data_IF_170683311922
#
_entry.id   IF_170683311922
#
_cell.length_a   1.000
_cell.length_b   1.000
_cell.length_c   1.000
_cell.angle_alpha   90.00
_cell.angle_beta   90.00
_cell.angle_gamma   90.00
#
_symmetry.space_group_name_H-M   'P 1'
#
loop_
_entity.id
_entity.type
_entity.pdbx_description
1 polymer ?
#
# COMPACT_ATOMS: atom_id res chain seq x y z
N UNK A 1 25.23 -12.27 12.24
CA UNK A 1 24.42 -12.77 12.70
C UNK A 1 23.91 -14.34 12.92
N UNK A 2 22.98 -14.14 11.34
CA UNK A 2 23.05 -15.48 10.86
C UNK A 2 23.87 -16.90 10.82
N UNK A 3 25.51 -16.47 10.28
CA UNK A 3 26.35 -17.64 10.15
C UNK A 3 26.39 -17.74 11.73
N UNK A 4 25.99 -17.66 12.57
CA UNK A 4 26.12 -18.80 13.77
C UNK A 4 25.20 -19.83 14.07
N UNK A 5 24.25 -19.14 13.30
CA UNK A 5 23.15 -20.16 13.76
C UNK A 5 23.32 -21.24 12.76
N UNK A 6 23.02 -20.76 11.22
CA UNK A 6 22.70 -21.36 10.21
C UNK A 6 23.56 -22.27 9.22
N UNK A 7 25.13 -21.89 9.82
CA UNK A 7 26.12 -22.86 9.58
C UNK A 7 26.48 -24.66 10.32
N UNK A 8 25.92 -24.22 11.55
CA UNK A 8 26.11 -25.29 12.66
C UNK A 8 24.75 -26.57 12.30
N UNK A 9 23.75 -26.47 12.08
CA UNK A 9 22.71 -27.16 11.83
C UNK A 9 22.96 -29.04 11.16
N UNK A 10 23.34 -29.73 11.80
CA UNK A 10 22.98 -31.09 11.67
C UNK A 10 22.51 -31.78 10.23
N UNK A 11 22.16 -31.10 9.49
CA UNK A 11 21.24 -31.67 8.38
C UNK A 11 21.81 -30.54 7.22
N UNK A 12 22.67 -29.91 7.69
CA UNK A 12 23.01 -28.81 6.49
C UNK A 12 22.07 -28.20 5.88
N UNK A 13 20.85 -28.08 6.45
CA UNK A 13 19.51 -27.63 5.74
C UNK A 13 19.78 -25.79 5.70
N UNK A 14 20.64 -25.16 6.09
CA UNK A 14 20.70 -23.87 6.21
C UNK A 14 20.57 -23.03 5.40
N UNK A 15 21.04 -23.46 4.00
CA UNK A 15 21.78 -23.06 3.13
C UNK A 15 19.53 -22.54 2.33
N UNK A 16 19.42 -24.21 2.72
CA UNK A 16 17.60 -24.05 1.82
C UNK A 16 16.64 -23.25 2.25
N UNK A 17 16.84 -23.04 3.89
CA UNK A 17 16.22 -22.00 4.95
C UNK A 17 16.56 -20.24 4.56
N UNK A 18 17.60 -19.92 4.30
CA UNK A 18 18.43 -18.68 3.92
C UNK A 18 17.70 -18.36 2.22
N UNK A 19 17.75 -19.26 1.55
CA UNK A 19 17.26 -18.84 -0.42
C UNK A 19 16.11 -19.34 -0.28
N UNK A 20 14.97 -19.63 0.42
CA UNK A 20 13.92 -19.36 0.50
C UNK A 20 13.55 -18.70 1.12
N UNK A 21 13.86 -17.96 2.14
CA UNK A 21 13.71 -16.87 2.84
C UNK A 21 13.45 -15.69 2.22
N UNK A 22 14.93 -15.23 1.59
CA UNK A 22 15.37 -14.64 0.22
C UNK A 22 13.96 -14.62 -1.14
N UNK A 23 13.56 -15.72 -1.20
CA UNK A 23 12.16 -15.55 -2.17
C UNK A 23 10.97 -14.97 -1.60
N UNK A 24 10.91 -15.38 -0.18
CA UNK A 24 9.91 -14.75 0.56
C UNK A 24 9.79 -13.17 0.78
N UNK A 25 10.90 -12.75 0.53
CA UNK A 25 10.91 -11.23 0.69
C UNK A 25 10.47 -10.76 -0.40
N UNK A 26 10.47 -10.78 -1.27
CA UNK A 26 9.41 -10.77 -2.84
C UNK A 26 8.04 -11.09 -2.57
N UNK A 27 7.43 -11.74 -1.62
CA UNK A 27 6.26 -11.98 -1.38
C UNK A 27 5.74 -10.61 -0.83
N UNK A 28 6.81 -10.64 0.56
CA UNK A 28 6.41 -9.61 0.59
C UNK A 28 6.25 -7.59 0.09
N UNK A 29 7.45 -7.78 -0.85
CA UNK A 29 7.17 -6.39 -1.41
C UNK A 29 6.09 -6.57 -2.14
N UNK A 30 5.39 -7.65 -3.17
CA UNK A 30 4.01 -7.86 -3.62
C UNK A 30 2.51 -7.81 -2.63
N UNK A 31 2.80 -7.73 -1.95
CA UNK A 31 1.68 -7.84 -0.76
C UNK A 31 1.71 -6.32 -0.22
N UNK A 32 2.98 -5.60 -0.16
CA UNK A 32 3.03 -4.39 0.19
C UNK A 32 2.07 -3.28 -1.17
N UNK A 33 2.51 -3.72 -2.58
CA UNK A 33 2.04 -3.29 -3.40
C UNK A 33 0.55 -3.53 -3.57
N UNK A 34 -0.26 -4.60 -3.49
CA UNK A 34 -1.70 -5.28 -3.34
C UNK A 34 -2.18 -3.90 -1.97
N UNK A 35 -1.48 -3.93 -1.00
CA UNK A 35 -2.45 -3.21 0.37
C UNK A 35 -2.28 -1.91 0.17
N UNK A 36 -1.33 -0.84 -0.91
CA UNK A 36 -1.21 0.33 -0.61
C UNK A 36 -2.75 0.37 -2.29
N UNK A 37 -2.59 -0.32 -3.24
CA UNK A 37 -3.94 -0.55 -4.19
C UNK A 37 -4.80 -0.69 -3.98
N UNK A 38 -5.17 -1.29 -2.93
CA UNK A 38 -6.80 -1.20 -1.73
C UNK A 38 -6.64 0.03 -1.30
N UNK A 39 -6.11 0.74 -0.47
CA UNK A 39 -5.52 1.67 -0.34
C UNK A 39 -5.97 2.90 -1.24
N UNK A 40 -5.30 3.19 -2.02
CA UNK A 40 -5.29 4.05 -2.90
C UNK A 40 -7.24 3.74 -3.62
N UNK A 41 -8.08 2.98 -4.03
CA UNK A 41 -9.04 2.68 -4.07
C UNK A 41 -10.47 2.88 -3.37
N UNK A 42 -10.13 3.08 -2.35
CA UNK A 42 -10.61 3.55 -0.94
C UNK A 42 -10.60 5.14 -1.12
N UNK A 43 -9.44 5.68 -1.08
CA UNK A 43 -8.70 7.44 -1.30
C UNK A 43 -10.19 8.33 -3.01
N UNK A 44 -9.92 6.81 -3.65
CA UNK A 44 -10.61 7.35 -4.98
C UNK A 44 -11.88 7.38 -4.66
N UNK A 45 -12.36 6.72 -4.06
CA UNK A 45 -14.11 6.60 -3.57
C UNK A 45 -14.61 7.83 -2.84
N UNK A 46 -13.63 8.03 -1.73
CA UNK A 46 -13.66 8.72 -1.09
C UNK A 46 -13.74 10.21 -1.87
N UNK A 47 -12.94 10.33 -2.92
CA UNK A 47 -12.85 12.02 -3.83
C UNK A 47 -13.91 11.55 -4.38
N UNK A 48 -14.43 10.52 -5.28
CA UNK A 48 -15.63 10.61 -5.85
C UNK A 48 -16.52 10.92 -5.28
N UNK A 49 -16.91 10.21 -4.29
CA UNK A 49 -18.38 11.02 -2.87
C UNK A 49 -17.93 12.13 -2.34
N UNK A 50 -16.80 12.65 -2.15
CA UNK A 50 -17.01 14.18 -1.96
C UNK A 50 -16.86 15.42 -3.03
N UNK A 51 -16.77 14.79 -4.16
CA UNK A 51 -17.16 15.20 -5.40
C UNK A 51 -18.42 15.70 -5.92
N UNK A 52 -19.24 13.92 -5.33
CA UNK A 52 -20.77 13.96 -5.71
C UNK A 52 -21.35 15.04 -4.40
N UNK A 53 -20.92 15.11 -3.36
CA UNK A 53 -21.66 16.14 -2.43
C UNK A 53 -21.71 17.53 -2.64
N UNK A 54 -20.15 17.64 -3.28
CA UNK A 54 -20.13 19.59 -3.96
C UNK A 54 -21.02 19.64 -4.16
N UNK A 55 -21.58 18.83 -5.78
CA UNK A 55 -22.15 19.22 -7.01
C UNK A 55 -24.07 19.14 -6.21
N UNK A 56 -24.17 18.15 -5.14
CA UNK A 56 -25.67 18.08 -4.30
C UNK A 56 -25.84 20.16 -3.83
N UNK A 57 -24.64 20.27 -2.93
CA UNK A 57 -24.48 21.83 -2.63
C UNK A 57 -24.73 23.23 -3.74
N UNK A 58 -23.89 22.36 -4.67
CA UNK A 58 -24.32 23.49 -5.44
C UNK A 58 -25.56 23.49 -6.59
N UNK A 59 -26.70 22.31 -6.32
CA UNK A 59 -28.06 22.55 -6.69
C UNK A 59 -28.66 22.81 -5.26
N UNK A 60 -28.06 23.07 -4.56
CA UNK A 60 -29.35 23.80 -3.30
C UNK A 60 -30.00 25.27 -4.16
N UNK A 61 -30.67 25.27 -3.36
CA UNK A 61 -32.27 26.56 -3.59
C UNK A 61 -31.34 27.44 -3.99
N UNK A 62 -31.31 28.69 -4.59
CA UNK A 62 -30.87 29.79 -4.99
C UNK A 62 -32.03 30.52 -3.86
N UNK A 63 -33.08 30.16 -3.31
CA UNK A 63 -34.12 30.80 -2.96
C UNK A 63 -33.85 31.22 -1.38
N UNK A 64 -33.86 31.70 -1.02
CA UNK A 64 -33.64 32.54 0.92
C UNK A 64 -32.52 32.74 1.34
N UNK A 65 -33.18 33.51 2.54
CA UNK A 65 -31.33 34.32 3.50
C UNK A 65 -29.80 33.10 2.87
N UNK A 66 -29.93 31.82 3.35
CA UNK A 66 -29.30 31.26 3.61
C UNK A 66 -28.83 30.29 2.02
N UNK A 67 -29.08 30.94 0.69
CA UNK A 67 -28.38 30.67 -0.52
C UNK A 67 -26.91 30.81 -0.38
N UNK A 68 -26.24 31.84 0.07
CA UNK A 68 -24.78 31.74 -0.07
C UNK A 68 -24.29 30.86 0.73
N UNK A 69 -24.65 30.33 2.02
CA UNK A 69 -23.92 29.24 3.03
C UNK A 69 -23.52 28.20 1.84
N UNK A 70 -24.54 27.31 1.17
CA UNK A 70 -24.48 26.54 -0.20
C UNK A 70 -22.89 26.58 -0.70
N UNK A 71 -22.34 27.58 -1.16
CA UNK A 71 -21.11 27.82 -1.77
C UNK A 71 -20.03 27.76 -1.13
N UNK A 72 -20.12 27.48 0.57
CA UNK A 72 -18.67 27.30 1.06
C UNK A 72 -19.27 26.04 1.62
N UNK A 73 -20.50 25.43 1.81
CA UNK A 73 -20.26 24.34 1.84
C UNK A 73 -19.59 23.21 0.62
N UNK A 74 -20.33 23.40 -0.45
CA UNK A 74 -19.63 23.68 -1.94
C UNK A 74 -17.94 23.32 -1.82
N UNK A 75 -17.47 24.62 -2.26
CA UNK A 75 -16.19 24.53 -1.91
C UNK A 75 -15.71 24.03 -0.93
N UNK A 76 -15.82 24.01 0.29
CA UNK A 76 -15.44 23.17 1.07
C UNK A 76 -15.06 21.52 0.53
N UNK A 77 -16.15 21.06 0.30
CA UNK A 77 -16.49 19.79 -0.26
C UNK A 77 -15.78 19.26 -1.56
N UNK A 78 -15.33 20.66 -2.58
CA UNK A 78 -14.62 20.21 -3.58
C UNK A 78 -13.14 20.44 -3.00
N UNK A 79 -13.02 20.53 -2.10
CA UNK A 79 -11.02 21.01 -1.59
C UNK A 79 -10.89 19.79 -0.80
N UNK A 80 -11.87 19.40 -0.21
CA UNK A 80 -11.76 17.98 0.65
C UNK A 80 -11.86 16.87 -0.70
N UNK A 81 -12.42 16.96 -1.57
CA UNK A 81 -12.64 15.67 -3.00
C UNK A 81 -11.05 15.93 -3.98
N UNK A 82 -10.47 16.97 -3.77
CA UNK A 82 -9.10 17.32 -4.36
C UNK A 82 -7.88 16.62 -3.49
N UNK A 83 -7.93 17.30 -1.92
CA UNK A 83 -6.86 16.54 -1.14
C UNK A 83 -7.01 14.58 -1.17
N UNK A 84 -8.16 14.20 -1.30
CA UNK A 84 -8.23 12.38 -1.35
C UNK A 84 -7.96 12.14 -2.71
N UNK A 85 -8.11 12.88 -3.87
CA UNK A 85 -8.13 12.67 -5.28
C UNK A 85 -6.15 12.57 -5.53
N UNK A 86 -5.53 13.76 -4.76
CA UNK A 86 -3.91 13.80 -4.81
C UNK A 86 -3.34 13.01 -4.26
N UNK A 87 -4.14 12.39 -2.69
CA UNK A 87 -3.69 11.25 -1.73
C UNK A 87 -3.58 9.78 -2.76
N UNK A 88 -4.79 9.89 -3.50
CA UNK A 88 -4.57 8.73 -4.59
C UNK A 88 -3.63 8.48 -5.14
N UNK A 89 -3.32 9.73 -5.89
CA UNK A 89 -2.06 10.06 -7.44
C UNK A 89 -0.97 9.94 -6.28
N UNK A 90 -0.54 9.91 -5.15
CA UNK A 90 1.02 9.71 -4.14
C UNK A 90 1.04 8.51 -4.63
N UNK A 91 -0.15 7.71 -3.68
CA UNK A 91 -0.05 6.27 -3.70
C UNK A 91 -0.29 5.16 -5.07
N UNK A 92 -0.57 6.08 -6.22
CA UNK A 92 0.04 4.98 -7.50
C UNK A 92 1.05 5.70 -7.71
N UNK A 93 2.03 6.15 -7.47
CA UNK A 93 3.04 6.68 -7.50
C UNK A 93 4.02 5.67 -6.95
N UNK A 94 3.49 5.63 -5.87
CA UNK A 94 4.13 4.87 -4.81
C UNK A 94 3.94 3.58 -5.17
N UNK A 95 3.04 2.69 -5.26
CA UNK A 95 2.71 1.55 -6.10
C UNK A 95 3.71 1.20 -7.38
N UNK A 96 4.35 2.18 -8.04
CA UNK A 96 5.17 2.53 -9.35
C UNK A 96 6.92 1.99 -8.26
N UNK A 97 6.56 3.02 -7.93
CA UNK A 97 8.47 2.78 -7.11
C UNK A 97 8.28 1.08 -6.22
N UNK A 98 7.08 0.67 -5.77
CA UNK A 98 7.04 -0.50 -5.12
C UNK A 98 7.21 -1.83 -6.31
N UNK A 99 6.85 -1.46 -7.12
CA UNK A 99 7.02 -2.68 -8.63
C UNK A 99 8.41 -2.47 -9.27
N UNK A 100 9.43 -1.13 -9.52
CA UNK A 100 10.26 -1.29 -9.98
C UNK A 100 11.32 -1.65 -9.06
N UNK A 101 11.07 -1.58 -7.30
CA UNK A 101 11.43 -2.34 -6.69
C UNK A 101 11.60 -3.83 -6.55
N UNK A 102 10.64 -4.50 -6.75
CA UNK A 102 9.97 -5.83 -7.18
C UNK A 102 10.61 -6.43 -8.28
N UNK A 103 10.78 -5.59 -9.24
CA UNK A 103 11.62 -5.92 -11.08
C UNK A 103 13.26 -5.92 -10.38
N UNK A 104 13.97 -5.02 -9.41
CA UNK A 104 15.30 -5.23 -9.36
C UNK A 104 15.03 -6.40 -8.50
N UNK A 105 14.30 -6.40 -7.53
CA UNK A 105 14.89 -7.81 -6.46
C UNK A 105 14.81 -8.96 -7.65
N UNK A 106 13.99 -8.88 -8.24
CA UNK A 106 14.19 -10.70 -9.60
C UNK A 106 15.17 -10.38 -10.32
N UNK A 107 16.18 -9.37 -10.06
CA UNK A 107 17.40 -9.33 -11.21
C UNK A 107 18.57 -9.80 -10.06
N UNK A 108 18.26 -8.96 -8.85
CA UNK A 108 19.16 -9.59 -7.56
C UNK A 108 19.17 -10.99 -7.11
N UNK A 109 18.16 -11.59 -6.86
CA UNK A 109 17.74 -13.15 -6.85
C UNK A 109 18.09 -13.92 -8.08
N UNK A 110 17.85 -13.76 -9.42
CA UNK A 110 18.65 -14.32 -10.15
C UNK A 110 20.29 -14.59 -10.25
N UNK A 111 20.63 -13.35 -10.14
CA UNK A 111 22.06 -13.49 -9.90
C UNK A 111 22.76 -13.63 -8.69
N UNK A 112 22.26 -13.73 -7.24
CA UNK A 112 22.29 -14.48 -6.46
C UNK A 112 22.29 -15.89 -6.02
N UNK A 113 21.52 -16.79 -7.14
CA UNK A 113 21.23 -17.84 -7.23
C UNK A 113 22.38 -18.37 -8.03
N UNK A 114 23.00 -17.71 -8.87
CA UNK A 114 24.04 -18.53 -9.88
C UNK A 114 25.32 -18.11 -9.13
N UNK A 115 25.12 -17.18 -8.13
CA UNK A 115 26.75 -16.64 -7.10
C UNK A 115 26.69 -18.15 -6.01
N UNK A 116 25.43 -18.55 -5.44
CA UNK A 116 25.33 -19.18 -4.56
C UNK A 116 25.30 -21.04 -5.01
N UNK A 117 25.25 -20.86 -6.22
CA UNK A 117 25.27 -22.87 -6.98
C UNK A 117 26.41 -23.37 -6.17
N UNK A 118 27.57 -23.20 -6.42
CA UNK A 118 28.46 -23.76 -5.51
C UNK A 118 28.65 -24.13 -3.74
N UNK A 119 27.79 -22.92 -3.33
CA UNK A 119 27.37 -23.63 -1.30
C UNK A 119 26.53 -24.92 -1.93
N UNK A 120 25.25 -25.33 -2.31
CA UNK A 120 24.39 -25.96 -2.81
C UNK A 120 25.00 -27.29 -2.89
N UNK A 121 26.19 -27.47 -4.39
CA UNK A 121 27.01 -28.31 -4.32
C UNK A 121 28.23 -28.96 -3.26
N UNK A 122 28.39 -28.06 -2.61
CA UNK A 122 29.55 -28.45 -1.70
C UNK A 122 28.62 -28.82 -0.07
N UNK A 123 27.20 -28.75 -0.07
CA UNK A 123 25.89 -29.34 0.69
C UNK A 123 25.94 -31.07 0.63
N UNK A 124 25.82 -30.85 -0.94
CA UNK A 124 25.49 -32.34 -1.41
C UNK A 124 26.60 -32.98 -1.06
N UNK A 125 27.69 -32.90 -1.70
CA UNK A 125 29.18 -33.27 -1.24
C UNK A 125 29.05 -33.68 0.31
N UNK A 126 29.52 -32.61 0.78
CA UNK A 126 29.21 -32.82 2.60
C UNK A 126 28.39 -34.35 2.77
N UNK A 127 26.91 -34.35 2.30
CA UNK A 127 26.13 -35.58 2.91
C UNK A 127 26.37 -36.46 2.04
N UNK A 128 26.80 -36.30 0.87
CA UNK A 128 27.08 -37.62 0.28
C UNK A 128 28.71 -38.52 1.00
N UNK A 129 29.59 -37.61 1.49
CA UNK A 129 30.43 -38.22 2.05
C UNK A 129 30.30 -38.52 3.52
N UNK A 130 29.42 -38.05 4.45
CA UNK A 130 28.72 -38.33 5.63
C UNK A 130 28.37 -39.69 5.40
N UNK A 131 27.30 -39.79 4.09
CA UNK A 131 26.81 -41.34 4.17
C UNK A 131 28.74 -42.55 4.23
N UNK A 132 29.34 -42.14 3.31
CA UNK A 132 30.60 -42.99 2.78
C UNK A 132 31.24 -43.19 4.37
N UNK A 133 31.03 -41.97 4.63
CA UNK A 133 32.10 -42.07 6.24
C UNK A 133 31.03 -43.32 7.07
N UNK A 134 29.50 -43.21 7.48
CA UNK A 134 29.12 -44.47 8.34
C UNK A 134 29.16 -45.38 8.01
N UNK A 135 29.18 -45.92 6.51
CA UNK A 135 28.97 -47.11 5.84
C UNK A 135 30.40 -47.59 6.38
N UNK A 136 31.67 -46.56 5.94
CA UNK A 136 33.13 -47.31 6.03
C UNK A 136 33.12 -47.53 7.76
N UNK A 137 32.41 -46.74 8.59
CA UNK A 137 32.64 -47.14 10.08
C UNK A 137 32.07 -48.22 10.32
N UNK A 138 30.42 -48.80 9.42
CA UNK A 138 30.09 -49.98 9.91
C UNK A 138 30.99 -50.78 9.96
N UNK A 139 31.04 -51.04 8.40
CA UNK A 139 31.97 -51.95 7.82
C UNK A 139 33.37 -52.16 8.74
N UNK A 140 34.62 -51.38 9.43
CA UNK A 140 35.41 -51.21 10.17
C UNK A 140 34.63 -51.49 11.15
N UNK A 141 33.71 -51.51 12.41
CA UNK A 141 33.18 -52.08 13.31
C UNK A 141 33.06 -53.63 13.10
N UNK A 142 32.19 -54.32 12.34
CA UNK A 142 31.83 -55.14 11.81
C UNK A 142 32.45 -56.30 11.71
N UNK A 143 33.70 -55.88 11.40
CA UNK A 143 35.56 -56.37 10.84
C UNK A 143 36.10 -56.48 12.16
N UNK A 144 35.82 -55.28 13.35
CA UNK A 144 36.81 -55.61 14.08
C UNK A 144 35.54 -56.78 15.49
N UNK A 145 34.66 -56.83 15.30
CA UNK A 145 33.52 -57.52 15.98
C UNK A 145 33.95 -58.67 15.67
N UNK A 146 34.20 -59.58 14.73
CA UNK A 146 34.32 -60.70 13.62
C UNK A 146 35.49 -61.34 14.17
N UNK A 147 36.60 -60.25 14.24
CA UNK A 147 37.68 -60.92 14.54
C UNK A 147 38.57 -61.21 15.97
N UNK A 148 37.63 -60.46 16.75
CA UNK A 148 37.34 -60.61 18.15
C UNK A 148 36.63 -61.73 18.58
N UNK A 149 35.60 -62.50 17.72
CA UNK A 149 34.82 -63.16 17.52
C UNK A 149 35.68 -64.72 17.05
N UNK A 150 36.31 -64.55 16.52
CA UNK A 150 37.13 -65.74 15.81
C UNK A 150 38.91 -65.94 16.61
N UNK A 151 39.00 -64.98 17.94
CA UNK A 151 40.33 -65.29 18.60
C UNK A 151 39.50 -65.87 19.86
N UNK A 152 38.29 -65.55 20.13
CA UNK A 152 37.67 -66.50 21.16
C UNK A 152 37.31 -67.80 20.84
N UNK A 153 37.43 -68.33 19.83
CA UNK A 153 36.79 -68.92 19.40
C UNK A 153 37.90 -70.21 18.58
N UNK A 154 39.04 -69.57 18.76
CA UNK A 154 41.01 -70.29 19.05
C UNK A 154 41.10 -71.03 17.77
N UNK A 155 40.42 -70.12 16.43
CA UNK A 155 40.85 -70.71 15.12
C UNK A 155 41.51 -70.71 14.46
N UNK A 156 42.28 -71.12 13.83
CA UNK A 156 43.59 -71.58 13.02
C UNK A 156 44.22 -70.55 12.85
N UNK A 157 45.21 -69.86 13.09
CA UNK A 157 46.53 -68.92 12.64
C UNK A 157 46.10 -68.34 11.58
N UNK A 158 46.62 -68.86 10.48
CA UNK A 158 46.28 -68.38 8.88
C UNK A 158 44.80 -68.08 9.08
N UNK A 159 43.61 -68.39 9.63
CA UNK A 159 42.05 -68.01 9.21
C UNK A 159 42.29 -66.04 10.04
N UNK A 160 43.20 -66.53 10.97
CA UNK A 160 43.23 -64.81 12.04
C UNK A 160 44.37 -64.03 11.28
N UNK A 161 45.04 -64.16 11.06
CA UNK A 161 45.75 -63.57 9.93
C UNK A 161 45.22 -63.06 8.87
N UNK A 162 44.18 -64.01 8.16
CA UNK A 162 43.18 -63.50 7.30
C UNK A 162 42.10 -62.30 8.00
N UNK A 163 42.03 -62.55 8.77
CA UNK A 163 41.13 -61.95 9.42
C UNK A 163 41.35 -60.64 10.18
N UNK A 164 42.41 -60.57 10.41
CA UNK A 164 43.13 -59.40 11.08
C UNK A 164 43.56 -58.11 9.64
N UNK A 165 43.90 -58.59 8.44
CA UNK A 165 44.40 -58.10 7.18
C UNK A 165 42.77 -57.76 6.78
N UNK A 166 41.82 -58.33 7.03
CA UNK A 166 40.42 -57.73 6.85
C UNK A 166 40.19 -56.42 7.51
N UNK A 167 40.54 -56.59 8.44
CA UNK A 167 40.14 -55.46 9.79
C UNK A 167 41.12 -54.23 9.71
N UNK A 168 42.67 -54.21 8.97
CA UNK A 168 43.61 -53.61 9.25
C UNK A 168 43.28 -52.81 7.38
N UNK A 169 42.23 -54.07 6.41
CA UNK A 169 42.29 -52.71 5.19
C UNK A 169 40.71 -52.27 5.55
N UNK A 170 39.65 -52.31 6.77
CA UNK A 170 38.60 -51.76 6.85
C UNK A 170 38.67 -50.52 7.47
N UNK A 171 39.93 -50.27 8.49
CA UNK A 171 40.45 -49.04 9.31
C UNK A 171 41.16 -48.17 8.03
N UNK A 172 41.79 -48.91 6.79
CA UNK A 172 42.54 -47.85 6.10
C UNK A 172 41.33 -46.47 5.50
N UNK A 173 40.56 -48.15 4.70
CA UNK A 173 39.20 -47.44 4.29
C UNK A 173 38.45 -46.36 4.99
N UNK A 174 38.12 -46.61 6.56
CA UNK A 174 37.62 -45.93 7.16
C UNK A 174 38.75 -44.12 7.70
N UNK A 175 39.51 -44.57 7.60
CA UNK A 175 40.27 -43.17 8.05
C UNK A 175 40.25 -42.79 6.58
N UNK A 176 40.17 -43.26 5.20
CA UNK A 176 40.48 -42.59 4.11
C UNK A 176 38.91 -41.71 3.83
N UNK A 177 37.62 -42.46 4.37
CA UNK A 177 36.31 -41.82 4.55
C UNK A 177 36.55 -40.45 5.30
N UNK A 178 37.51 -40.80 6.68
CA UNK A 178 37.28 -39.93 7.46
C UNK A 178 38.39 -38.01 6.74
N UNK A 179 39.35 -38.55 6.36
CA UNK A 179 39.93 -37.66 5.59
C UNK A 179 38.91 -36.60 4.21
N UNK A 180 38.23 -37.12 3.60
CA UNK A 180 37.49 -36.90 2.33
C UNK A 180 36.03 -36.10 3.17
N UNK A 181 35.53 -36.72 4.17
CA UNK A 181 34.39 -35.92 5.11
C UNK A 181 34.89 -34.94 5.27
N UNK A 182 36.11 -34.50 6.10
CA UNK A 182 36.70 -33.39 6.89
C UNK A 182 37.18 -32.64 5.70
N UNK A 183 37.79 -32.67 4.52
CA UNK A 183 38.06 -31.59 3.30
C UNK A 183 36.49 -31.08 3.29
N UNK A 184 35.34 -31.93 2.65
CA UNK A 184 34.20 -31.45 2.17
C UNK A 184 34.23 -30.64 3.33
N UNK A 185 33.75 -30.65 4.62
CA UNK A 185 33.50 -29.93 5.85
C UNK A 185 33.98 -28.65 5.68
N UNK A 186 35.60 -28.32 5.57
CA UNK A 186 36.20 -27.66 5.29
C UNK A 186 35.30 -26.42 4.20
N UNK A 187 35.48 -27.39 3.08
CA UNK A 187 34.98 -26.61 1.83
C UNK A 187 33.57 -26.28 2.01
N UNK A 188 32.46 -26.74 2.48
CA UNK A 188 31.30 -26.82 3.16
C UNK A 188 30.95 -24.66 3.94
N UNK A 189 32.02 -25.30 5.10
CA UNK A 189 31.97 -24.13 5.79
C UNK A 189 32.11 -23.39 5.09
N UNK A 190 33.30 -23.06 4.88
CA UNK A 190 33.97 -21.87 3.68
C UNK A 190 32.49 -21.27 3.18
N UNK A 191 32.14 -21.97 2.14
CA UNK A 191 31.34 -21.45 1.44
C UNK A 191 29.97 -21.37 1.78
N UNK A 192 29.35 -21.79 2.90
CA UNK A 192 28.31 -21.69 3.79
C UNK A 192 28.36 -20.37 4.68
N UNK A 193 29.29 -19.70 5.21
CA UNK A 193 29.70 -18.84 5.55
C UNK A 193 29.73 -17.47 4.71
N UNK A 194 30.44 -17.53 3.98
CA UNK A 194 30.41 -16.63 2.45
C UNK A 194 28.95 -16.32 2.09
N UNK A 195 28.33 -17.67 2.09
CA UNK A 195 26.72 -17.79 1.21
C UNK A 195 25.79 -16.67 2.15
N UNK A 196 26.13 -17.46 3.61
CA UNK A 196 24.75 -16.63 4.75
C UNK A 196 25.43 -15.35 4.93
N UNK A 197 26.53 -14.80 5.25
CA UNK A 197 26.89 -13.30 5.00
C UNK A 197 26.28 -12.52 3.75
N UNK A 198 26.16 -13.52 2.13
CA UNK A 198 25.63 -12.78 1.12
C UNK A 198 23.90 -12.49 1.57
N UNK A 199 23.81 -13.50 1.89
CA UNK A 199 21.51 -13.60 2.00
C UNK A 199 21.70 -12.81 3.15
N UNK A 200 22.15 -12.56 3.99
CA UNK A 200 22.14 -11.39 5.75
C UNK A 200 22.22 -9.99 4.33
N UNK A 201 23.09 -9.53 3.72
CA UNK A 201 23.13 -8.80 3.20
C UNK A 201 22.35 -8.01 2.37
N UNK A 202 21.92 -9.34 1.71
CA UNK A 202 20.41 -8.88 1.07
C UNK A 202 19.21 -8.92 1.86
N UNK A 203 19.14 -9.81 2.75
CA UNK A 203 17.83 -9.42 3.35
C UNK A 203 17.91 -8.30 4.80
N UNK A 204 18.78 -7.40 5.11
CA UNK A 204 19.44 -5.96 5.29
C UNK A 204 19.22 -5.07 4.46
N UNK A 205 19.47 -5.05 3.22
CA UNK A 205 19.58 -4.31 2.13
C UNK A 205 17.37 -3.98 2.12
N UNK A 206 16.78 -5.60 1.55
CA UNK A 206 15.61 -5.58 1.32
C UNK A 206 14.58 -4.55 2.65
N UNK A 207 14.92 -5.32 4.04
CA UNK A 207 14.35 -4.41 5.00
C UNK A 207 14.43 -2.84 5.12
N UNK A 208 15.84 -2.32 4.41
CA UNK A 208 16.53 -0.98 4.78
C UNK A 208 14.80 -0.28 3.43
N UNK A 209 14.94 -0.92 2.29
CA UNK A 209 14.28 -0.23 1.43
C UNK A 209 12.76 -0.43 1.74
N UNK A 210 12.22 -1.40 2.63
CA UNK A 210 10.58 -1.66 2.76
C UNK A 210 10.36 -0.43 3.73
N UNK A 211 11.45 -0.53 4.42
CA UNK A 211 11.47 0.90 5.54
C UNK A 211 11.21 1.88 4.72
N UNK A 212 11.83 2.28 3.76
CA UNK A 212 11.58 3.35 3.30
C UNK A 212 10.65 3.68 2.14
N UNK A 213 9.56 2.64 2.10
CA UNK A 213 8.83 2.66 0.86
C UNK A 213 7.27 2.90 1.97
N UNK A 214 7.56 2.36 3.20
CA UNK A 214 6.47 2.74 4.17
C UNK A 214 6.71 4.23 4.92
N UNK A 215 7.85 4.28 4.85
CA UNK A 215 8.11 5.93 4.98
C UNK A 215 7.21 7.00 4.24
N UNK A 216 7.51 6.67 3.20
CA UNK A 216 7.13 7.41 1.88
C UNK A 216 5.72 7.02 1.95
N UNK A 217 4.81 6.21 2.14
CA UNK A 217 3.59 5.98 2.38
C UNK A 217 3.51 6.70 3.94
N UNK A 218 3.85 7.20 4.61
CA UNK A 218 3.42 7.48 6.10
C UNK A 218 3.80 9.13 5.51
N UNK A 219 4.34 9.28 5.33
CA UNK A 219 4.63 11.11 4.56
C UNK A 219 3.24 11.23 3.53
N UNK A 220 3.03 10.92 3.17
CA UNK A 220 2.03 10.87 2.09
C UNK A 220 0.34 11.40 2.14
N UNK A 221 0.50 10.39 3.89
CA UNK A 221 -0.52 10.67 4.43
C UNK A 221 -0.79 11.50 5.22
N UNK A 222 0.54 11.75 5.89
CA UNK A 222 0.62 12.64 6.97
C UNK A 222 0.91 14.40 5.80
N UNK A 223 1.32 14.38 5.38
CA UNK A 223 0.70 15.55 4.64
C UNK A 223 -0.61 16.01 3.77
N UNK A 224 -1.21 14.95 3.31
CA UNK A 224 -2.83 15.48 3.09
C UNK A 224 -3.42 15.15 4.34
N UNK A 225 -3.58 15.05 5.68
CA UNK A 225 -3.92 15.12 6.61
C UNK A 225 -3.39 17.05 7.16
N UNK A 226 -2.76 17.16 6.74
CA UNK A 226 -2.49 18.26 7.38
C UNK A 226 -3.33 19.42 6.09
N UNK A 227 -3.01 18.84 4.62
CA UNK A 227 -4.32 19.55 4.02
C UNK A 227 -5.66 19.78 4.58
N UNK A 228 -6.13 18.32 4.58
CA UNK A 228 -7.54 18.70 5.04
C UNK A 228 -7.75 19.35 6.61
N UNK A 229 -7.06 19.29 7.09
CA UNK A 229 -7.08 20.08 8.54
C UNK A 229 -6.98 22.17 8.01
N UNK A 230 -6.10 22.18 7.11
CA UNK A 230 -6.41 23.60 6.41
C UNK A 230 -7.91 24.15 5.64
N UNK A 231 -8.42 22.98 5.21
CA UNK A 231 -9.71 23.14 4.51
C UNK A 231 -10.51 23.33 5.65
N UNK A 232 -10.40 22.60 6.67
CA UNK A 232 -12.08 22.29 7.53
C UNK A 232 -11.40 23.56 8.08
N UNK A 233 -10.26 24.37 8.55
CA UNK A 233 -9.99 25.66 9.26
C UNK A 233 -10.29 27.17 8.58
N UNK A 234 -10.14 26.82 6.89
CA UNK A 234 -10.81 27.99 5.91
C UNK A 234 -12.82 27.64 5.86
N UNK A 235 -12.85 26.74 6.08
CA UNK A 235 -14.59 26.80 6.08
C UNK A 235 -15.09 27.42 7.79
N UNK A 236 -14.41 26.98 8.30
CA UNK A 236 -14.58 27.72 9.74
C UNK A 236 -14.68 29.37 9.68
N UNK A 237 -13.73 29.99 9.33
CA UNK A 237 -13.44 31.29 9.24
C UNK A 237 -14.55 31.40 7.47
N UNK A 238 -14.86 30.77 6.59
CA UNK A 238 -15.71 31.13 5.55
C UNK A 238 -17.18 31.35 6.72
N UNK A 239 -17.89 30.43 7.28
CA UNK A 239 -18.74 30.30 7.91
C UNK A 239 -18.90 31.67 8.88
N UNK A 240 -17.85 31.94 9.67
CA UNK A 240 -17.65 33.41 10.69
C UNK A 240 -18.00 34.51 10.08
N UNK A 241 -17.24 34.56 8.90
CA UNK A 241 -17.03 35.81 7.67
C UNK A 241 -18.30 35.69 7.20
N UNK A 242 -19.42 35.57 6.89
CA UNK A 242 -20.66 35.61 6.57
C UNK A 242 -21.80 35.56 7.96
N UNK A 243 -21.15 37.18 8.09
CA UNK A 243 -22.22 37.46 9.18
C UNK A 243 -23.83 37.47 9.10
N UNK A 244 -24.88 37.39 9.73
CA UNK A 244 -26.49 37.39 9.68
C UNK A 244 -26.87 38.64 9.11
N UNK A 245 -26.46 39.95 9.79
CA UNK A 245 -26.59 41.02 8.87
C UNK A 245 -26.31 41.02 7.85
N UNK A 246 -24.98 40.93 7.23
CA UNK A 246 -25.00 40.68 5.80
C UNK A 246 -25.76 39.73 4.94
N UNK A 247 -26.24 38.70 5.77
CA UNK A 247 -27.36 37.91 4.87
C UNK A 247 -28.54 38.30 4.60
N UNK A 248 -29.11 39.07 5.83
CA UNK A 248 -30.25 39.90 5.87
C UNK A 248 -30.29 41.08 5.19
N UNK A 249 -29.19 41.83 5.05
CA UNK A 249 -29.13 43.09 4.44
C UNK A 249 -29.26 42.37 2.68
N UNK A 250 -28.58 41.51 2.22
CA UNK A 250 -28.28 41.52 1.03
C UNK A 250 -29.84 40.37 0.15
N UNK A 251 -30.18 39.92 1.38
CA UNK A 251 -31.71 38.75 0.94
C UNK A 251 -32.24 40.65 1.02
N UNK A 252 -32.68 41.42 1.57
CA UNK A 252 -33.15 42.89 1.43
C UNK A 252 -33.08 43.86 0.33
N UNK A 253 -31.65 43.53 -0.07
CA UNK A 253 -31.19 44.59 -1.12
C UNK A 253 -31.67 43.66 -2.95
N UNK A 254 -31.75 42.26 -2.45
CA UNK A 254 -32.58 41.25 -3.74
C UNK A 254 -33.72 41.68 -3.57
N UNK A 255 -34.71 41.35 -2.90
CA UNK A 255 -36.04 40.91 -2.60
C UNK A 255 -36.78 42.39 -2.20
N UNK A 256 -36.04 43.61 -1.79
CA UNK A 256 -36.88 44.51 -0.80
C UNK A 256 -38.18 45.12 -2.06
N UNK A 257 -39.21 45.71 -1.74
CA UNK A 257 -39.97 45.51 -2.86
C UNK A 257 -40.68 47.48 -2.49
N UNK A 258 -39.86 48.36 -1.93
CA UNK A 258 -39.71 49.97 -1.62
C UNK A 258 -39.32 50.07 -0.37
N UNK A 259 -38.64 51.16 -0.40
CA UNK A 259 -38.45 51.88 1.21
C UNK A 259 -39.60 52.96 1.40
N UNK A 260 -41.15 53.47 0.52
CA UNK A 260 -41.62 54.62 0.98
C UNK A 260 -42.69 53.64 1.29
N UNK A 261 -43.16 54.11 2.21
CA UNK A 261 -44.73 53.35 3.12
C UNK A 261 -45.95 54.16 2.61
N UNK A 262 -47.07 53.10 2.48
CA UNK A 262 -48.29 53.73 1.67
C UNK A 262 -48.84 54.83 3.01
N UNK A 263 -49.02 56.14 1.27
CA UNK A 263 -49.65 57.16 2.00
C UNK A 263 -50.84 57.01 2.70
N UNK A 264 -51.31 57.91 3.74
CA UNK A 264 -52.32 58.25 4.19
C UNK A 264 -53.54 58.69 2.84
N UNK A 265 -54.12 58.09 3.18
CA UNK A 265 -55.44 58.71 1.62
C UNK A 265 -56.71 59.05 2.31
N UNK A 266 -56.74 60.42 1.83
CA UNK A 266 -57.68 61.44 1.32
C UNK A 266 -58.74 60.80 0.77
N UNK A 267 -60.18 61.60 1.38
CA UNK A 267 -61.42 61.73 0.35
C UNK A 267 -60.94 62.48 -0.90
N UNK A 268 -61.47 62.01 -2.11
CA UNK A 268 -61.56 62.46 -3.09
C UNK A 268 -62.78 62.87 -3.91
N UNK A 269 -63.33 64.19 -3.83
CA UNK A 269 -64.33 64.39 -4.28
C UNK A 269 -64.84 64.49 -5.46
N UNK A 270 -65.73 63.65 -6.17
CA UNK A 270 -66.49 63.16 -7.33
C UNK A 270 -66.57 64.40 -8.32
N UNK A 271 -65.60 65.12 -8.84
CA UNK A 271 -66.03 66.43 -10.04
C UNK A 271 -66.16 65.48 -11.27
N UNK A 272 -67.40 65.57 -11.60
CA UNK A 272 -68.48 65.99 -12.89
C UNK A 272 -67.84 66.11 -14.09
N UNK A 273 -67.28 65.36 -15.53
CA UNK A 273 -66.66 65.96 -16.38
C UNK A 273 -66.53 67.34 -17.24
N UNK A 274 -67.61 67.99 -16.51
CA UNK A 274 -67.83 69.23 -17.25
C UNK A 274 -66.85 70.42 -16.13
N UNK A 275 -65.75 70.46 -16.36
CA UNK A 275 -65.05 71.66 -16.14
C UNK A 275 -63.25 71.51 -16.19
N UNK A 276 -62.71 72.41 -17.34
CA UNK A 276 -61.29 72.39 -17.76
C UNK A 276 -59.79 71.40 -17.30
N UNK A 277 -59.16 71.67 -18.15
CA UNK A 277 -57.80 71.93 -18.15
C UNK A 277 -56.64 71.23 -17.27
N UNK A 278 -55.72 70.77 -17.64
CA UNK A 278 -54.30 70.83 -17.65
C UNK A 278 -53.99 70.63 -15.92
N UNK A 279 -53.82 69.11 -15.67
CA UNK A 279 -52.52 68.65 -14.71
C UNK A 279 -52.00 67.09 -15.49
N UNK A 280 -50.59 66.73 -15.85
CA UNK A 280 -49.98 65.87 -15.93
C UNK A 280 -50.16 64.73 -15.12
N UNK A 281 -51.23 63.92 -15.08
CA UNK A 281 -51.11 62.37 -14.73
C UNK A 281 -49.67 61.69 -14.53
N UNK A 282 -49.33 61.60 -13.37
CA UNK A 282 -48.37 60.57 -13.52
C UNK A 282 -48.84 59.26 -13.64
N UNK A 283 -48.54 58.30 -14.56
CA UNK A 283 -49.63 56.90 -15.33
C UNK A 283 -48.84 55.93 -13.82
N UNK A 284 -49.73 55.24 -13.21
CA UNK A 284 -49.70 54.17 -11.72
C UNK A 284 -49.37 53.19 -12.86
N UNK A 285 -48.81 52.06 -12.55
CA UNK A 285 -48.66 50.95 -13.53
C UNK A 285 -49.23 49.72 -12.64
N UNK A 286 -50.07 49.59 -13.54
CA UNK A 286 -51.18 48.33 -13.30
C UNK A 286 -50.66 47.03 -12.51
N UNK A 287 -50.42 46.55 -11.55
CA UNK A 287 -50.18 44.79 -10.78
C UNK A 287 -50.33 44.15 -12.15
N UNK A 288 -49.62 43.51 -12.49
CA UNK A 288 -49.43 41.73 -13.10
C UNK A 288 -48.88 41.18 -12.21
N UNK A 289 -49.42 39.74 -12.39
CA UNK A 289 -49.16 38.40 -11.62
C UNK A 289 -48.56 37.92 -12.70
N UNK A 290 -46.97 37.65 -12.50
CA UNK A 290 -46.02 36.57 -13.53
C UNK A 290 -46.73 35.21 -13.72
N UNK A 291 -46.83 34.82 -14.91
CA UNK A 291 -47.74 33.35 -14.97
C UNK A 291 -48.90 32.80 -15.19
N UNK A 292 -49.93 34.01 -15.57
CA UNK A 292 -50.68 33.28 -15.65
C UNK A 292 -51.56 34.38 -16.97
N UNK A 293 -51.30 33.88 -18.01
CA UNK A 293 -51.29 34.39 -20.05
C UNK A 293 -51.83 33.58 -20.30
N UNK A 294 -53.20 33.53 -20.90
CA UNK A 294 -54.03 32.44 -21.72
C UNK A 294 -53.24 31.44 -22.72
N UNK A 295 -53.42 30.31 -22.69
CA UNK A 295 -53.21 29.69 -24.12
C UNK A 295 -54.07 30.00 -25.49
N UNK A 296 -52.93 29.96 -26.38
CA UNK A 296 -53.68 30.36 -27.82
C UNK A 296 -53.89 28.93 -28.60
N UNK A 297 -54.89 29.14 -28.83
CA UNK A 297 -55.33 28.16 -29.90
C UNK A 297 -55.08 28.50 -31.54
N UNK A 298 -54.85 27.26 -32.41
CA UNK A 298 -54.33 27.51 -33.65
C UNK A 298 -55.73 28.40 -34.07
N UNK A 299 -55.42 28.32 -35.85
CA UNK A 299 -56.30 28.51 -36.45
C UNK A 299 -55.87 27.79 -37.55
N UNK A 300 -56.85 26.91 -38.45
CA UNK A 300 -56.80 26.10 -39.70
C UNK A 300 -56.77 26.59 -40.92
N UNK A 301 -56.37 25.63 -41.68
CA UNK A 301 -56.43 25.87 -43.60
C UNK A 301 -56.63 27.47 -44.17
N UNK A 302 -55.65 27.35 -44.71
CA UNK A 302 -55.59 27.17 -46.33
C UNK A 302 -54.06 26.29 -47.11
#
# INVERSE_FOLDING_TARGET
>A
MLEAFFVLGEKNAGFDILYHNMKHGQIATKELAEFVRERAAIEETYSKSMSKLAKIASNGSPLGTFAPMWDVFRVSSDKLALCHLELMRKMNDLIRDINKYNEEQVKIHRKTKEEVIGTLESVQSLQVQNSHLQKAREGYHSKCVELERLRKEGVPQKELEKAELKSKKAAESFAGSIEKFNRAGRDFEQKMSESAQKFQDIEEAHLRQMKLLIKAYSHSIEDTHVQVGQVHEEFKQNVENIGIENLIQKFTDQKGTGKERPGPVGFEEYLSPLVSENSKKSRAKAFRIPGLGKRDKEPDSM
#
